data_IF_600876416098
#
_entry.id   IF_600876416098
#
_cell.length_a   1.000
_cell.length_b   1.000
_cell.length_c   1.000
_cell.angle_alpha   90.00
_cell.angle_beta   90.00
_cell.angle_gamma   90.00
#
_symmetry.space_group_name_H-M   'P 1'
#
loop_
_entity.id
_entity.type
_entity.pdbx_description
1 polymer ?
#
# COMPACT_ATOMS: atom_id res chain seq x y z
N UNK A 1 45.83 14.15 60.94
CA UNK A 1 46.90 14.01 60.83
C UNK A 1 47.61 12.74 60.38
N UNK A 2 47.66 12.41 59.00
CA UNK A 2 48.27 11.34 58.50
C UNK A 2 48.57 9.97 58.95
N UNK A 3 47.68 9.45 57.56
CA UNK A 3 47.80 8.16 57.89
C UNK A 3 49.33 7.51 56.98
N UNK A 4 49.93 6.73 57.64
CA UNK A 4 51.61 6.42 57.54
C UNK A 4 51.61 5.03 56.39
N UNK A 5 52.23 5.18 55.17
CA UNK A 5 52.69 4.09 54.86
C UNK A 5 54.25 3.34 55.53
N UNK A 6 53.78 2.09 55.23
CA UNK A 6 54.91 0.98 55.42
C UNK A 6 54.94 0.06 54.81
N UNK A 7 55.63 -0.67 53.70
CA UNK A 7 55.64 -1.56 53.18
C UNK A 7 56.38 -2.82 54.09
N UNK A 8 56.24 -4.31 53.56
CA UNK A 8 57.41 -5.04 53.16
C UNK A 8 56.23 -6.54 53.08
N UNK A 9 57.12 -7.72 53.09
CA UNK A 9 57.94 -8.55 51.88
C UNK A 9 56.79 -9.79 51.15
N UNK A 10 57.56 -10.22 50.04
CA UNK A 10 57.27 -11.48 49.38
C UNK A 10 57.30 -12.81 50.28
N UNK A 11 56.57 -13.75 49.27
CA UNK A 11 56.39 -14.96 49.53
C UNK A 11 56.01 -15.96 48.08
N UNK A 12 57.05 -16.66 47.17
CA UNK A 12 57.44 -17.36 45.90
C UNK A 12 56.68 -18.14 46.31
N UNK A 13 55.56 -18.80 45.34
CA UNK A 13 54.80 -20.07 44.65
C UNK A 13 55.03 -19.82 43.03
N UNK A 14 56.12 -19.98 42.10
CA UNK A 14 56.56 -21.86 42.35
C UNK A 14 55.96 -22.45 40.86
N UNK A 15 56.65 -22.66 39.75
CA UNK A 15 56.92 -23.60 38.70
C UNK A 15 55.17 -23.21 37.86
N UNK A 16 55.91 -23.29 36.20
CA UNK A 16 56.52 -24.13 35.73
C UNK A 16 56.60 -23.32 34.17
N UNK A 17 57.62 -22.85 33.54
CA UNK A 17 57.71 -23.00 31.77
C UNK A 17 58.06 -23.91 31.14
N UNK A 18 57.68 -24.11 30.28
CA UNK A 18 58.59 -24.48 29.00
C UNK A 18 57.93 -25.03 27.40
N UNK A 19 57.88 -24.33 26.57
CA UNK A 19 58.77 -23.98 25.36
C UNK A 19 57.83 -23.61 24.21
N UNK A 20 58.22 -22.14 23.44
CA UNK A 20 57.60 -22.05 22.06
C UNK A 20 58.75 -23.08 21.17
N UNK A 21 58.54 -22.87 19.91
CA UNK A 21 59.08 -22.10 18.77
C UNK A 21 58.65 -21.13 17.86
N UNK A 22 58.59 -19.99 18.25
CA UNK A 22 58.12 -18.76 17.37
C UNK A 22 59.04 -18.77 15.39
N UNK A 23 58.38 -18.27 14.78
CA UNK A 23 59.04 -17.45 13.64
C UNK A 23 57.61 -17.45 12.63
N UNK A 24 57.67 -16.60 11.50
CA UNK A 24 57.97 -15.11 11.41
C UNK A 24 56.54 -14.28 10.23
N UNK A 25 57.25 -13.15 10.39
CA UNK A 25 56.53 -12.33 9.38
C UNK A 25 56.03 -12.73 7.85
N UNK A 26 55.42 -11.80 7.35
CA UNK A 26 54.90 -10.83 7.12
C UNK A 26 54.74 -10.34 5.89
N UNK A 27 54.10 -9.83 4.75
CA UNK A 27 54.08 -8.93 3.97
C UNK A 27 55.13 -9.17 2.19
N UNK A 28 54.57 -9.21 1.74
CA UNK A 28 54.61 -8.42 0.50
C UNK A 28 54.74 -9.10 -1.43
N UNK A 29 53.33 -9.35 -1.81
CA UNK A 29 53.22 -8.52 -3.13
C UNK A 29 53.97 -9.44 -4.31
N UNK A 30 52.84 -9.80 -4.69
CA UNK A 30 53.08 -9.45 -6.66
C UNK A 30 53.50 -10.71 -7.47
N UNK A 31 52.49 -10.96 -8.29
CA UNK A 31 52.83 -11.58 -9.70
C UNK A 31 53.49 -12.94 -9.77
N UNK A 32 52.67 -13.96 -10.10
CA UNK A 32 53.12 -14.80 -10.94
C UNK A 32 51.87 -15.71 -11.60
N UNK A 33 51.92 -14.94 -13.25
CA UNK A 33 51.23 -15.21 -14.37
C UNK A 33 51.91 -16.40 -14.85
N UNK A 34 51.08 -17.28 -14.98
CA UNK A 34 51.23 -18.62 -15.83
C UNK A 34 50.02 -18.71 -17.01
N UNK A 35 50.52 -18.18 -17.92
CA UNK A 35 49.56 -18.12 -19.66
C UNK A 35 49.34 -19.37 -19.88
N UNK A 36 48.02 -20.26 -19.85
CA UNK A 36 47.83 -21.49 -20.68
C UNK A 36 46.81 -20.94 -21.65
N UNK A 37 47.05 -20.03 -22.83
CA UNK A 37 45.76 -19.70 -23.71
C UNK A 37 46.51 -20.80 -24.83
N UNK A 38 44.97 -21.59 -25.48
CA UNK A 38 44.86 -22.06 -26.62
C UNK A 38 43.80 -23.16 -26.44
N UNK A 39 42.82 -23.84 -27.05
CA UNK A 39 42.13 -23.16 -28.23
C UNK A 39 40.86 -24.45 -28.43
N UNK A 40 39.29 -23.95 -28.17
CA UNK A 40 38.45 -24.53 -28.97
C UNK A 40 37.59 -24.78 -28.37
N UNK A 41 35.70 -24.24 -29.11
CA UNK A 41 34.65 -24.74 -29.05
C UNK A 41 33.92 -24.58 -28.22
N UNK A 42 32.34 -24.29 -29.04
CA UNK A 42 30.79 -23.57 -28.23
C UNK A 42 30.56 -24.64 -27.04
N UNK A 43 29.49 -23.62 -26.35
CA UNK A 43 28.25 -24.19 -26.07
C UNK A 43 28.58 -24.59 -24.30
N UNK A 44 28.24 -23.76 -23.41
CA UNK A 44 28.01 -23.61 -22.16
C UNK A 44 26.62 -23.99 -22.51
N UNK A 45 26.21 -25.56 -22.27
CA UNK A 45 24.79 -25.72 -21.71
C UNK A 45 24.86 -26.01 -19.77
N UNK A 46 23.87 -24.86 -19.63
CA UNK A 46 23.63 -25.06 -18.32
C UNK A 46 23.40 -26.18 -17.26
N UNK A 47 24.30 -26.91 -15.96
CA UNK A 47 24.26 -27.53 -14.91
C UNK A 47 25.03 -26.39 -13.81
N UNK A 48 24.17 -26.16 -12.95
CA UNK A 48 24.42 -26.41 -11.72
C UNK A 48 23.15 -26.45 -10.88
N UNK A 49 23.33 -27.97 -10.82
CA UNK A 49 22.08 -28.30 -9.54
C UNK A 49 22.33 -27.82 -8.32
N UNK A 50 22.21 -27.02 -7.60
CA UNK A 50 22.49 -26.32 -6.27
C UNK A 50 20.80 -26.39 -5.97
N UNK A 51 21.31 -26.89 -4.35
CA UNK A 51 20.23 -26.91 -3.03
C UNK A 51 19.59 -25.70 -3.63
N UNK A 52 17.96 -25.43 -3.37
CA UNK A 52 17.43 -24.52 -2.91
C UNK A 52 17.85 -23.79 -1.51
N UNK A 53 18.79 -23.22 -1.65
CA UNK A 53 19.50 -22.19 -0.26
C UNK A 53 17.98 -21.90 -0.03
N UNK A 54 17.42 -21.46 1.27
CA UNK A 54 16.04 -20.71 1.64
C UNK A 54 16.48 -19.05 1.16
N UNK A 55 15.35 -19.11 -0.01
CA UNK A 55 15.81 -18.18 -0.64
C UNK A 55 15.22 -16.60 -0.35
N UNK A 56 16.30 -16.07 -0.26
CA UNK A 56 15.64 -14.28 -0.36
C UNK A 56 14.42 -14.31 -1.12
N UNK A 57 13.25 -13.48 -0.40
CA UNK A 57 11.69 -13.59 -1.04
C UNK A 57 11.61 -12.67 -3.00
N UNK A 58 10.97 -12.73 -3.35
CA UNK A 58 10.56 -12.84 -4.31
C UNK A 58 12.12 -11.64 -5.41
N UNK A 59 12.27 -11.55 -6.61
CA UNK A 59 13.05 -10.44 -6.87
C UNK A 59 12.24 -8.85 -7.35
N UNK A 60 12.50 -7.92 -6.89
CA UNK A 60 11.67 -6.85 -6.97
C UNK A 60 10.74 -6.28 -8.47
N UNK A 61 9.75 -6.33 -8.63
CA UNK A 61 9.33 -5.72 -9.60
C UNK A 61 9.57 -4.33 -9.95
N UNK A 62 9.45 -3.85 -10.88
CA UNK A 62 9.63 -2.33 -11.59
C UNK A 62 8.61 -1.68 -10.89
N UNK A 63 7.52 -1.93 -10.21
CA UNK A 63 6.94 -1.33 -9.59
C UNK A 63 7.61 -1.32 -8.11
N UNK A 64 7.73 -2.35 -7.55
CA UNK A 64 8.11 -2.08 -6.39
C UNK A 64 9.83 -1.46 -6.07
N UNK A 65 10.35 -1.44 -7.43
CA UNK A 65 11.84 -0.38 -7.19
C UNK A 65 10.73 0.98 -7.62
N UNK A 66 10.22 1.30 -8.47
CA UNK A 66 9.34 2.26 -8.34
C UNK A 66 8.99 3.33 -7.10
N UNK A 67 8.34 2.31 -5.81
CA UNK A 67 7.48 2.98 -5.19
C UNK A 67 7.81 2.83 -3.42
N UNK A 68 8.92 1.88 -3.81
CA UNK A 68 9.85 1.55 -2.35
C UNK A 68 11.05 2.69 -2.36
N UNK A 69 11.44 3.60 -1.77
CA UNK A 69 12.90 3.88 -1.76
C UNK A 69 13.61 2.61 -1.64
N UNK A 70 14.88 2.78 -2.04
CA UNK A 70 16.13 1.88 -1.85
C UNK A 70 16.20 1.40 -0.83
N UNK A 71 16.68 2.27 0.12
CA UNK A 71 17.10 2.12 1.55
C UNK A 71 16.06 1.21 2.02
N UNK A 72 14.74 1.44 1.93
CA UNK A 72 13.55 0.96 2.72
C UNK A 72 13.34 -0.64 2.05
N UNK A 73 13.85 -0.72 0.98
CA UNK A 73 13.41 -2.30 0.54
C UNK A 73 14.38 -2.92 0.93
N UNK A 74 15.96 -2.19 1.00
CA UNK A 74 16.78 -3.36 1.58
C UNK A 74 16.38 -3.68 3.29
N UNK A 75 15.92 -2.84 3.81
CA UNK A 75 15.28 -3.10 5.37
C UNK A 75 14.22 -4.11 5.09
N UNK A 76 13.37 -4.32 4.27
CA UNK A 76 12.51 -5.23 3.99
C UNK A 76 12.73 -6.79 3.46
N UNK A 77 14.05 -6.99 2.61
CA UNK A 77 14.42 -7.47 2.23
C UNK A 77 15.30 -8.79 3.22
N UNK A 78 16.05 -7.51 4.75
CA UNK A 78 16.95 -7.76 5.28
C UNK A 78 15.70 -8.47 6.21
N UNK A 79 14.45 -8.22 6.64
CA UNK A 79 13.92 -8.69 7.66
C UNK A 79 12.98 -9.63 7.23
N UNK A 80 12.97 -10.14 6.39
CA UNK A 80 12.42 -10.98 5.44
C UNK A 80 13.27 -12.07 5.43
N UNK A 81 14.77 -12.09 5.49
CA UNK A 81 15.59 -13.14 5.76
C UNK A 81 15.53 -14.02 7.01
N UNK A 82 15.16 -12.42 7.70
CA UNK A 82 15.83 -12.62 9.37
C UNK A 82 14.65 -13.20 9.54
N UNK A 83 13.49 -12.77 9.43
CA UNK A 83 12.27 -13.35 10.42
C UNK A 83 11.29 -14.49 9.60
N UNK A 84 12.23 -15.05 8.36
CA UNK A 84 11.05 -16.09 7.15
C UNK A 84 10.46 -15.59 6.81
N UNK A 85 9.83 -14.46 6.49
CA UNK A 85 8.79 -14.17 5.76
C UNK A 85 9.06 -13.38 4.59
N UNK A 86 8.18 -13.64 3.51
CA UNK A 86 8.59 -12.87 2.24
C UNK A 86 8.23 -11.41 2.15
N UNK A 87 9.03 -10.33 1.89
CA UNK A 87 9.15 -9.46 1.77
C UNK A 87 8.13 -8.30 1.48
N UNK A 88 8.14 -8.92 -0.16
CA UNK A 88 6.91 -8.38 -0.86
C UNK A 88 5.86 -7.67 -0.29
N UNK A 89 5.54 -9.47 0.94
CA UNK A 89 4.39 -8.97 1.40
C UNK A 89 4.23 -8.05 2.69
N UNK A 90 5.65 -7.83 3.41
CA UNK A 90 5.85 -6.93 4.66
C UNK A 90 5.68 -5.75 3.89
N UNK A 91 6.31 -5.33 3.00
CA UNK A 91 6.60 -4.11 1.63
C UNK A 91 5.29 -3.48 1.98
N UNK A 92 4.22 -4.57 1.26
CA UNK A 92 2.86 -4.00 1.14
C UNK A 92 1.87 -3.79 2.48
N UNK A 93 2.06 -4.40 3.37
CA UNK A 93 1.34 -4.12 4.99
C UNK A 93 2.04 -2.72 4.91
N UNK A 94 3.29 -2.31 4.77
CA UNK A 94 4.06 -0.97 5.51
C UNK A 94 3.29 -0.11 4.02
N UNK A 95 3.40 0.05 3.11
CA UNK A 95 2.52 0.36 1.92
C UNK A 95 1.33 1.01 2.18
N UNK A 96 0.52 0.10 2.80
CA UNK A 96 -1.02 0.11 3.25
C UNK A 96 -1.02 0.69 4.15
N UNK A 97 0.00 0.96 5.36
CA UNK A 97 0.17 1.70 6.55
C UNK A 97 0.54 2.72 6.20
N UNK A 98 1.68 2.94 5.66
CA UNK A 98 2.16 4.40 5.21
C UNK A 98 2.90 5.16 3.91
N UNK A 99 2.69 4.33 2.86
CA UNK A 99 3.59 4.15 1.99
C UNK A 99 4.61 4.81 2.19
N UNK A 100 5.69 3.89 2.91
CA UNK A 100 6.77 3.67 2.35
C UNK A 100 7.55 4.85 3.23
N UNK A 101 6.68 6.20 3.71
CA UNK A 101 7.74 7.30 4.26
C UNK A 101 8.10 6.93 5.70
N UNK A 102 9.20 8.17 5.84
CA UNK A 102 9.25 8.12 7.19
C UNK A 102 8.89 8.97 8.13
N UNK A 103 7.91 10.12 7.19
CA UNK A 103 7.00 11.53 6.98
C UNK A 103 5.92 11.91 6.85
N UNK A 104 5.50 10.22 6.75
CA UNK A 104 3.67 10.35 6.36
C UNK A 104 3.11 9.66 7.51
N UNK A 105 3.74 9.40 8.58
CA UNK A 105 3.39 8.50 9.72
C UNK A 105 4.31 8.76 11.03
N UNK A 106 4.59 9.97 11.27
CA UNK A 106 5.72 9.75 12.26
C UNK A 106 4.70 9.44 14.09
N UNK A 107 5.53 9.26 14.53
CA UNK A 107 4.57 8.91 16.17
C UNK A 107 3.14 7.75 16.20
N UNK A 108 2.71 8.19 17.22
CA UNK A 108 1.62 7.99 17.45
C UNK A 108 0.59 8.37 17.03
N UNK A 109 -0.65 7.37 15.89
CA UNK A 109 -1.37 7.87 15.10
C UNK A 109 -3.06 8.93 15.90
N UNK A 110 -2.62 8.74 16.93
CA UNK A 110 -4.20 8.92 18.10
C UNK A 110 -5.01 7.78 18.19
N UNK A 111 -4.29 6.69 17.83
CA UNK A 111 -5.30 5.55 18.06
C UNK A 111 -4.60 4.14 18.80
N UNK A 112 -3.60 5.26 19.26
CA UNK A 112 -1.81 4.17 19.95
C UNK A 112 -1.41 3.01 18.91
N UNK A 113 -1.47 3.23 17.94
CA UNK A 113 -0.55 2.45 16.85
C UNK A 113 0.28 3.46 16.31
N UNK A 114 1.78 3.08 15.78
CA UNK A 114 2.58 4.17 15.65
C UNK A 114 3.43 3.62 14.36
N UNK A 115 4.12 4.58 13.88
CA UNK A 115 5.93 4.20 12.86
C UNK A 115 5.10 3.99 11.60
N UNK A 116 5.99 3.28 10.94
CA UNK A 116 5.69 3.02 9.53
C UNK A 116 5.02 1.86 8.73
N UNK A 117 5.19 1.16 10.23
CA UNK A 117 4.45 -0.04 10.10
C UNK A 117 3.23 -0.10 11.35
N UNK A 118 3.00 1.10 11.62
CA UNK A 118 1.75 0.95 12.71
C UNK A 118 1.75 0.04 13.56
N UNK A 119 2.68 -0.07 14.45
CA UNK A 119 2.72 -1.10 15.60
C UNK A 119 1.68 -0.31 16.77
N UNK A 120 0.93 -1.07 17.76
CA UNK A 120 1.14 -0.99 18.68
C UNK A 120 1.60 -0.68 19.60
N UNK A 121 1.34 0.38 20.38
CA UNK A 121 2.67 0.99 21.25
C UNK A 121 1.59 1.79 22.90
N UNK A 122 0.47 2.25 22.33
CA UNK A 122 -0.32 2.51 23.55
C UNK A 122 -1.30 1.51 24.40
N UNK A 123 -1.43 1.06 25.41
CA UNK A 123 -1.85 -0.26 26.42
C UNK A 123 -3.23 0.88 26.44
N UNK A 124 -4.82 0.34 26.69
CA UNK A 124 -6.29 0.80 26.64
C UNK A 124 -6.51 1.52 25.42
N UNK A 125 -5.59 2.23 23.95
CA UNK A 125 -5.83 2.41 23.14
C UNK A 125 -6.52 1.78 22.19
N UNK A 126 -7.45 2.23 21.10
CA UNK A 126 -8.18 1.15 19.99
C UNK A 126 -6.90 0.27 19.39
N UNK A 127 -5.68 0.61 19.06
CA UNK A 127 -5.15 -0.54 18.64
C UNK A 127 -4.14 -1.45 19.49
N UNK A 128 -4.38 -1.08 20.95
CA UNK A 128 -4.33 -2.39 22.07
C UNK A 128 -5.26 -2.16 23.65
N UNK A 129 -6.45 -2.55 22.85
CA UNK A 129 -7.76 -2.22 23.57
C UNK A 129 -7.53 -2.45 25.03
N UNK A 130 -6.98 -3.89 25.73
CA UNK A 130 -6.56 -4.26 26.81
C UNK A 130 -5.55 -3.34 27.54
N UNK A 131 -5.49 -2.72 28.43
CA UNK A 131 -4.51 -1.84 29.36
C UNK A 131 -3.66 -2.62 30.25
N UNK A 132 -4.20 -3.95 30.83
CA UNK A 132 -3.41 -4.63 31.17
C UNK A 132 -2.81 -5.52 30.93
N UNK A 133 -2.30 -5.51 29.64
CA UNK A 133 -1.75 -6.57 28.77
C UNK A 133 -0.61 -5.52 27.83
N UNK A 134 0.45 -6.08 27.31
CA UNK A 134 2.11 -5.62 27.25
C UNK A 134 1.24 -5.04 25.67
N UNK A 135 1.35 -4.11 24.68
CA UNK A 135 1.40 -3.80 23.23
C UNK A 135 2.38 -4.90 22.82
N UNK A 136 1.73 -5.04 21.54
CA UNK A 136 2.55 -5.41 20.40
C UNK A 136 4.48 -5.17 20.36
N UNK A 137 4.56 -3.54 20.45
CA UNK A 137 5.79 -2.75 20.93
C UNK A 137 6.55 -3.05 21.86
N UNK A 138 5.51 -2.78 22.78
CA UNK A 138 6.49 -3.96 24.50
C UNK A 138 6.98 -5.32 24.62
N UNK A 139 6.35 -6.07 23.37
CA UNK A 139 6.56 -7.54 23.17
C UNK A 139 7.42 -7.93 22.35
N UNK A 140 7.73 -7.26 21.07
CA UNK A 140 8.09 -7.71 19.79
C UNK A 140 9.23 -6.81 19.38
N UNK A 141 9.43 -5.06 19.97
CA UNK A 141 10.02 -3.76 19.20
C UNK A 141 11.56 -4.44 19.29
N UNK A 142 12.51 -4.18 18.36
CA UNK A 142 14.23 -4.82 18.69
C UNK A 142 14.70 -3.65 18.10
N UNK A 143 15.67 -3.51 18.33
CA UNK A 143 16.96 -2.21 17.91
C UNK A 143 17.09 -3.19 16.65
N UNK A 144 17.03 -3.24 15.20
CA UNK A 144 17.12 -4.23 14.19
C UNK A 144 18.95 -3.44 13.27
N UNK A 145 18.52 -2.22 13.48
CA UNK A 145 20.09 -1.65 13.39
C UNK A 145 21.16 -1.91 14.44
N UNK A 146 21.19 -1.62 15.40
CA UNK A 146 21.72 -2.33 16.77
C UNK A 146 23.00 -0.79 16.68
N UNK A 147 21.83 0.39 16.93
CA UNK A 147 22.20 1.91 16.86
C UNK A 147 22.15 1.88 18.83
N UNK A 148 21.68 1.00 19.41
CA UNK A 148 21.27 1.46 20.95
C UNK A 148 19.79 1.75 21.52
N UNK A 149 19.34 1.67 20.43
CA UNK A 149 17.73 2.35 20.48
C UNK A 149 16.73 1.55 19.74
N UNK A 150 16.12 2.09 20.62
CA UNK A 150 14.33 0.74 19.91
C UNK A 150 13.32 1.92 20.00
N UNK A 151 12.98 2.25 18.34
CA UNK A 151 12.25 3.70 18.18
C UNK A 151 11.30 3.01 17.03
N UNK A 152 9.85 2.74 17.38
CA UNK A 152 9.06 2.57 16.55
C UNK A 152 8.88 3.54 15.11
N UNK A 153 9.75 4.75 15.25
CA UNK A 153 9.09 5.42 14.42
C UNK A 153 10.59 5.07 12.98
N UNK A 154 11.74 4.24 13.83
CA UNK A 154 12.89 4.23 12.83
C UNK A 154 12.12 3.07 12.07
N UNK A 155 12.25 3.34 10.46
CA UNK A 155 12.36 1.93 9.81
C UNK A 155 12.75 0.76 10.19
N UNK A 156 13.92 0.82 10.67
CA UNK A 156 15.03 0.02 10.93
C UNK A 156 15.13 -0.34 11.96
N UNK A 157 14.14 -0.72 12.77
CA UNK A 157 13.41 -1.07 13.91
C UNK A 157 11.98 -1.41 14.01
N UNK A 158 11.19 -0.92 13.46
CA UNK A 158 9.86 -1.05 12.97
C UNK A 158 9.80 -2.16 12.30
N UNK A 159 10.25 -2.39 11.34
CA UNK A 159 10.03 -3.16 9.74
C UNK A 159 10.57 -4.39 10.19
N UNK A 160 11.78 -4.60 11.28
CA UNK A 160 11.90 -5.98 11.68
C UNK A 160 11.16 -6.63 12.87
N UNK A 161 10.48 -6.06 13.44
CA UNK A 161 9.55 -6.07 15.02
C UNK A 161 8.06 -6.49 14.17
N UNK A 162 7.68 -5.80 12.83
CA UNK A 162 6.64 -6.16 12.36
C UNK A 162 7.13 -7.44 11.65
N UNK A 163 8.14 -7.51 10.96
CA UNK A 163 8.12 -9.35 10.68
C UNK A 163 7.99 -10.21 11.77
N UNK A 164 8.65 -9.73 12.49
CA UNK A 164 8.49 -10.63 14.11
C UNK A 164 6.50 -10.83 14.26
N UNK A 165 6.14 -9.93 14.56
CA UNK A 165 4.77 -9.94 14.57
C UNK A 165 3.67 -10.82 13.72
N UNK A 166 4.16 -10.50 12.66
CA UNK A 166 3.43 -11.17 11.87
C UNK A 166 3.18 -12.67 11.57
N UNK A 167 4.73 -13.08 11.91
CA UNK A 167 5.12 -14.38 11.96
C UNK A 167 4.82 -14.68 13.06
N UNK A 168 5.40 -14.52 14.34
CA UNK A 168 5.24 -14.82 16.02
C UNK A 168 3.45 -15.10 16.25
N UNK A 169 3.02 -13.82 16.22
CA UNK A 169 1.50 -13.45 16.83
C UNK A 169 0.43 -13.39 15.89
N UNK A 170 0.88 -13.28 14.73
CA UNK A 170 -0.44 -12.60 13.43
C UNK A 170 -0.50 -14.44 12.58
N UNK A 171 0.09 -15.09 12.85
CA UNK A 171 0.14 -16.49 12.10
C UNK A 171 0.46 -16.37 10.34
N UNK A 172 1.45 -15.45 9.95
CA UNK A 172 1.89 -15.59 8.60
C UNK A 172 3.14 -16.58 8.57
N UNK A 173 2.33 -17.41 7.48
CA UNK A 173 3.57 -18.65 6.64
C UNK A 173 4.90 -18.36 6.63
N UNK A 174 5.75 -18.92 6.77
CA UNK A 174 7.42 -19.20 5.90
C UNK A 174 6.98 -18.16 4.73
N UNK A 175 8.47 -18.27 4.25
CA UNK A 175 8.74 -17.78 2.63
C UNK A 175 8.37 -18.66 1.72
N UNK A 176 7.04 -18.16 0.80
CA UNK A 176 6.64 -19.19 0.20
C UNK A 176 5.35 -19.92 0.47
N UNK A 177 4.90 -19.25 1.48
CA UNK A 177 3.73 -19.60 2.02
C UNK A 177 2.45 -19.40 1.07
N UNK A 178 1.21 -19.89 1.19
CA UNK A 178 -0.22 -19.50 0.36
C UNK A 178 -0.83 -17.86 0.81
N UNK A 179 -0.79 -17.44 -0.80
CA UNK A 179 -1.90 -16.40 -0.52
C UNK A 179 -2.93 -16.10 0.40
N UNK A 180 -3.58 -17.31 0.34
CA UNK A 180 -4.75 -17.40 1.68
C UNK A 180 -3.96 -16.94 2.60
N UNK A 181 -2.58 -17.94 3.22
CA UNK A 181 -2.52 -17.80 4.57
C UNK A 181 -1.74 -16.02 4.87
N UNK A 182 -1.30 -16.04 3.77
CA UNK A 182 -0.62 -14.48 4.03
C UNK A 182 -1.92 -13.38 3.71
N UNK A 183 -2.98 -13.56 3.31
CA UNK A 183 -4.01 -12.40 3.23
C UNK A 183 -4.36 -13.27 4.86
N UNK A 184 -4.86 -14.26 5.27
CA UNK A 184 -5.48 -14.22 7.15
C UNK A 184 -4.44 -13.35 7.60
N UNK A 185 -2.86 -13.57 7.71
CA UNK A 185 -2.28 -13.04 8.40
C UNK A 185 -2.39 -11.27 8.83
N UNK A 186 -2.68 -10.72 7.24
CA UNK A 186 -2.96 -9.71 6.62
C UNK A 186 -3.91 -9.06 7.87
N UNK A 187 -5.12 -9.70 7.40
CA UNK A 187 -6.93 -9.66 8.77
C UNK A 187 -6.33 -10.22 9.80
N UNK A 188 -5.71 -10.74 10.43
CA UNK A 188 -5.03 -10.98 12.11
C UNK A 188 -4.10 -9.53 12.45
N UNK A 189 -4.07 -8.87 11.97
CA UNK A 189 -3.11 -7.54 11.61
C UNK A 189 -3.66 -6.42 12.82
N UNK A 190 -4.69 -6.15 12.43
CA UNK A 190 -5.65 -5.42 13.04
C UNK A 190 -7.59 -6.32 13.15
N UNK A 191 -7.52 -7.33 12.38
CA UNK A 191 -8.78 -7.78 12.62
C UNK A 191 -9.51 -6.98 11.08
N UNK A 192 -9.03 -6.51 10.31
CA UNK A 192 -9.59 -5.77 9.33
C UNK A 192 -9.54 -7.08 7.82
N UNK A 193 -10.51 -7.60 7.63
CA UNK A 193 -10.46 -8.83 6.90
C UNK A 193 -10.88 -8.62 5.27
N UNK A 194 -12.15 -7.71 5.27
CA UNK A 194 -12.22 -7.56 3.38
C UNK A 194 -10.91 -6.86 2.76
N UNK A 195 -11.30 -5.18 3.01
CA UNK A 195 -10.31 -4.77 2.63
C UNK A 195 -9.22 -4.23 2.20
N UNK A 196 -8.54 -4.18 3.55
CA UNK A 196 -7.40 -4.21 3.85
C UNK A 196 -6.18 -5.11 3.70
N UNK A 197 -6.92 -6.76 3.73
CA UNK A 197 -6.32 -7.89 3.49
C UNK A 197 -6.36 -8.07 1.94
N UNK A 198 -7.34 -7.80 1.39
CA UNK A 198 -7.08 -8.28 -0.32
C UNK A 198 -6.24 -6.64 -0.75
N UNK A 199 -6.18 -5.56 -0.43
CA UNK A 199 -5.24 -4.59 -0.33
C UNK A 199 -3.50 -4.62 -0.16
N UNK A 200 -3.69 -5.26 0.65
CA UNK A 200 -2.52 -5.68 1.21
C UNK A 200 -1.85 -6.78 0.25
N UNK A 201 -2.38 -7.74 0.12
CA UNK A 201 -2.22 -8.70 -0.84
C UNK A 201 -2.33 -9.00 -2.74
N UNK A 202 -3.02 -7.68 -3.17
CA UNK A 202 -2.60 -7.16 -4.47
C UNK A 202 -1.70 -6.50 -4.46
N UNK A 203 -1.19 -5.89 -3.51
CA UNK A 203 0.45 -4.74 -3.44
C UNK A 203 1.56 -5.82 -3.14
N UNK A 204 1.10 -6.79 -2.79
CA UNK A 204 2.22 -8.19 -2.48
C UNK A 204 2.44 -8.24 -3.97
N UNK A 205 2.16 -8.86 -4.43
CA UNK A 205 1.78 -9.58 -6.02
C UNK A 205 2.60 -8.50 -7.14
N UNK A 206 1.93 -7.09 -6.64
CA UNK A 206 2.49 -6.23 -7.38
C UNK A 206 4.07 -6.07 -7.16
N UNK A 207 4.45 -6.00 -6.14
CA UNK A 207 5.80 -5.85 -5.77
C UNK A 207 6.81 -7.26 -6.52
N UNK A 208 6.12 -8.60 -6.01
CA UNK A 208 6.62 -9.39 -6.48
C UNK A 208 6.29 -10.50 -5.37
N UNK A 209 5.24 -11.01 -5.26
CA UNK A 209 4.86 -12.03 -4.53
C UNK A 209 4.30 -13.22 -5.33
N UNK A 210 4.57 -14.54 -4.88
CA UNK A 210 4.38 -15.33 -5.83
C UNK A 210 4.40 -16.59 -5.04
N UNK A 211 3.48 -16.62 -3.77
CA UNK A 211 3.26 -17.71 -2.98
C UNK A 211 1.79 -18.61 -4.08
N UNK A 212 1.53 -20.07 -3.66
CA UNK A 212 0.84 -20.79 -4.06
C UNK A 212 -0.49 -20.05 -4.04
N UNK A 213 -1.40 -20.16 -4.88
CA UNK A 213 -2.76 -19.34 -5.22
C UNK A 213 -2.81 -18.23 -5.53
N UNK A 214 -1.80 -17.23 -5.19
CA UNK A 214 -1.34 -16.22 -5.86
C UNK A 214 -2.16 -16.00 -7.04
N UNK A 215 -2.92 -14.84 -7.43
CA UNK A 215 -3.51 -14.25 -8.70
C UNK A 215 -2.19 -13.93 -9.55
N UNK A 216 -2.46 -14.31 -11.28
CA UNK A 216 -1.21 -14.11 -11.69
C UNK A 216 -0.68 -12.28 -11.80
N UNK A 217 0.21 -11.77 -11.57
CA UNK A 217 0.63 -10.56 -11.10
C UNK A 217 -0.47 -9.33 -12.44
N UNK A 218 -1.47 -9.30 -12.45
CA UNK A 218 -2.18 -8.25 -12.98
C UNK A 218 -0.33 -7.27 -13.63
N UNK A 219 -0.42 -7.82 -14.91
CA UNK A 219 1.14 -7.38 -15.46
C UNK A 219 0.76 -5.82 -16.19
N UNK A 220 1.05 -5.18 -15.50
CA UNK A 220 1.50 -3.45 -15.99
C UNK A 220 2.54 -3.52 -17.00
N UNK A 221 2.78 -4.90 -17.53
CA UNK A 221 3.76 -4.83 -18.41
C UNK A 221 3.52 -5.72 -19.79
N UNK A 222 2.76 -7.00 -19.65
CA UNK A 222 2.60 -7.68 -20.72
C UNK A 222 0.96 -7.83 -21.66
N UNK A 223 0.59 -6.84 -21.51
CA UNK A 223 -0.37 -6.73 -22.41
C UNK A 223 0.38 -6.59 -23.70
N UNK A 224 0.47 -7.47 -24.64
CA UNK A 224 0.70 -6.86 -26.05
C UNK A 224 0.24 -5.64 -26.47
N UNK A 225 1.25 -4.68 -27.04
CA UNK A 225 0.94 -3.77 -27.86
C UNK A 225 0.18 -4.16 -28.97
N UNK A 226 -1.05 -3.53 -29.14
CA UNK A 226 -1.78 -3.13 -30.59
C UNK A 226 -0.32 -2.81 -31.23
N UNK A 227 -0.43 -3.36 -32.61
CA UNK A 227 0.73 -2.97 -33.74
C UNK A 227 0.89 -1.77 -34.52
N UNK A 228 1.74 -0.84 -33.53
CA UNK A 228 1.33 0.36 -34.48
C UNK A 228 2.27 1.40 -33.52
N UNK A 229 2.77 1.70 -32.78
CA UNK A 229 3.40 2.68 -31.21
C UNK A 229 4.69 2.62 -31.21
N UNK A 230 5.83 3.04 -32.13
CA UNK A 230 6.97 3.40 -31.80
C UNK A 230 7.31 4.30 -30.90
N UNK A 231 8.04 4.02 -29.81
CA UNK A 231 8.63 5.09 -29.03
C UNK A 231 9.56 6.32 -29.44
N UNK A 232 9.69 7.09 -28.71
CA UNK A 232 10.59 7.98 -29.09
C UNK A 232 11.74 7.69 -28.15
N UNK A 233 12.89 8.25 -28.50
CA UNK A 233 14.65 7.87 -28.06
C UNK A 233 14.52 8.42 -26.36
N UNK A 234 15.66 8.05 -25.97
CA UNK A 234 15.81 8.87 -24.53
C UNK A 234 16.43 10.57 -24.79
N UNK A 235 15.86 11.16 -24.67
CA UNK A 235 16.16 12.39 -24.22
C UNK A 235 15.51 13.55 -23.03
N UNK A 236 14.25 13.28 -23.41
CA UNK A 236 13.49 14.21 -22.57
C UNK A 236 13.12 13.89 -21.19
N UNK A 237 13.81 14.74 -20.20
CA UNK A 237 14.10 14.56 -18.82
C UNK A 237 13.18 15.88 -18.53
N UNK A 238 11.90 15.31 -18.49
CA UNK A 238 10.58 16.50 -18.24
C UNK A 238 9.41 15.73 -17.47
N UNK A 239 9.29 16.02 -16.69
CA UNK A 239 8.53 15.83 -15.70
C UNK A 239 6.82 15.19 -15.85
N UNK A 240 6.87 13.83 -15.40
CA UNK A 240 5.68 13.18 -15.73
C UNK A 240 4.32 13.93 -15.27
N UNK A 241 4.26 15.11 -15.71
CA UNK A 241 2.76 15.87 -14.95
C UNK A 241 1.74 15.54 -16.14
N UNK A 242 0.51 15.33 -15.78
CA UNK A 242 -0.63 14.94 -16.51
C UNK A 242 -1.36 16.26 -16.77
N UNK A 243 -0.60 16.88 -17.97
CA UNK A 243 -0.42 17.92 -18.58
C UNK A 243 -0.90 17.89 -20.61
N UNK A 244 -2.10 17.48 -20.56
CA UNK A 244 -2.69 17.28 -21.76
C UNK A 244 -4.21 16.81 -21.67
N UNK A 245 -5.12 18.16 -21.53
CA UNK A 245 -6.21 18.22 -21.88
C UNK A 245 -6.34 20.28 -21.60
N UNK A 246 -6.18 20.66 -22.48
CA UNK A 246 -6.78 22.22 -22.43
C UNK A 246 -8.07 22.51 -21.76
N UNK A 247 -8.28 23.84 -20.90
CA UNK A 247 -9.58 24.02 -20.07
C UNK A 247 -10.49 24.05 -21.37
N UNK A 248 -10.43 24.24 -22.34
CA UNK A 248 -11.43 24.44 -23.13
C UNK A 248 -12.29 23.05 -23.30
N UNK A 249 -11.72 22.36 -23.40
CA UNK A 249 -12.37 20.81 -23.63
C UNK A 249 -13.17 20.06 -21.89
N UNK A 250 -12.93 20.70 -21.14
CA UNK A 250 -14.26 20.79 -20.16
C UNK A 250 -15.49 20.96 -20.19
N UNK A 251 -16.19 21.28 -21.45
CA UNK A 251 -17.24 21.88 -21.44
C UNK A 251 -18.35 20.51 -22.59
N UNK A 252 -17.64 19.50 -23.24
CA UNK A 252 -18.22 18.34 -23.99
C UNK A 252 -18.61 17.03 -23.05
N UNK A 253 -18.41 17.36 -21.85
CA UNK A 253 -18.26 16.02 -21.10
C UNK A 253 -19.94 15.73 -20.63
N UNK A 254 -20.24 14.05 -20.01
CA UNK A 254 -21.95 14.09 -19.47
C UNK A 254 -22.04 15.24 -18.02
N UNK A 255 -21.07 15.61 -17.83
CA UNK A 255 -21.04 17.01 -16.23
C UNK A 255 -20.57 17.86 -16.74
N UNK A 256 -21.65 19.10 -15.61
CA UNK A 256 -21.19 20.18 -16.32
C UNK A 256 -20.08 21.04 -15.51
N UNK A 257 -19.95 22.28 -15.70
CA UNK A 257 -19.13 23.05 -14.98
C UNK A 257 -18.82 22.25 -13.29
N UNK A 258 -17.72 22.60 -12.38
CA UNK A 258 -17.12 22.04 -11.17
C UNK A 258 -17.60 23.24 -10.56
N UNK A 259 -18.37 22.97 -8.91
CA UNK A 259 -18.73 24.60 -8.37
C UNK A 259 -17.79 23.70 -6.48
N UNK A 260 -16.98 24.60 -6.29
CA UNK A 260 -16.90 24.34 -4.39
C UNK A 260 -17.88 24.55 -4.00
N UNK A 261 -18.63 23.91 -2.79
CA UNK A 261 -19.45 23.90 -2.14
C UNK A 261 -18.95 23.69 -0.44
N UNK A 262 -19.03 24.69 0.15
CA UNK A 262 -18.55 24.77 1.73
C UNK A 262 -20.34 24.20 2.55
N UNK A 263 -21.18 24.52 2.07
CA UNK A 263 -22.88 24.18 2.39
C UNK A 263 -23.70 23.48 1.67
N UNK A 264 -24.63 22.59 2.34
CA UNK A 264 -24.71 22.94 4.08
C UNK A 264 -23.92 21.79 3.93
N UNK A 265 -23.09 21.75 5.47
CA UNK A 265 -22.49 20.35 6.05
C UNK A 265 -23.28 19.43 6.90
N UNK A 266 -23.73 18.24 6.21
CA UNK A 266 -24.58 17.39 6.77
C UNK A 266 -24.96 16.15 6.02
N UNK A 267 -25.39 14.99 6.61
CA UNK A 267 -25.53 13.40 5.77
C UNK A 267 -27.08 13.87 5.51
N UNK A 268 -27.22 13.09 4.34
CA UNK A 268 -28.43 13.37 3.69
C UNK A 268 -28.85 12.28 3.23
N UNK A 269 -29.85 11.42 2.88
CA UNK A 269 -30.46 10.33 2.29
C UNK A 269 -30.60 10.48 1.19
N UNK A 270 -30.36 9.40 0.79
CA UNK A 270 -30.50 9.15 -0.69
C UNK A 270 -31.96 8.06 -0.94
N UNK A 271 -32.14 8.79 -2.10
CA UNK A 271 -34.07 8.16 -2.84
C UNK A 271 -33.55 6.76 -2.75
N UNK A 272 -34.52 6.23 -1.97
CA UNK A 272 -34.80 4.74 -2.35
C UNK A 272 -34.33 3.78 -3.90
N UNK A 273 -34.76 4.34 -4.55
CA UNK A 273 -35.07 4.30 -5.93
C UNK A 273 -33.51 4.50 -6.85
N UNK A 274 -32.86 4.91 -6.10
CA UNK A 274 -31.25 4.74 -6.66
C UNK A 274 -30.88 3.86 -5.91
N UNK A 275 -30.85 3.50 -4.17
CA UNK A 275 -30.34 2.08 -3.60
C UNK A 275 -30.64 0.95 -3.73
N UNK A 276 -29.76 0.04 -4.24
CA UNK A 276 -29.60 -1.43 -4.41
C UNK A 276 -30.61 -2.01 -3.45
N UNK A 277 -31.19 -3.35 -3.70
CA UNK A 277 -31.97 -4.20 -2.92
C UNK A 277 -31.09 -4.21 -1.81
N UNK A 278 -31.53 -4.11 -0.42
CA UNK A 278 -30.62 -4.44 0.71
C UNK A 278 -29.50 -4.02 1.07
N UNK A 279 -29.40 -2.72 0.68
CA UNK A 279 -28.38 -1.77 1.33
C UNK A 279 -28.75 -0.41 1.77
N UNK A 280 -29.78 -0.43 1.77
CA UNK A 280 -30.96 0.95 2.62
C UNK A 280 -30.36 0.77 3.85
N UNK A 281 -31.04 1.76 4.82
CA UNK A 281 -30.69 2.99 4.36
C UNK A 281 -29.48 3.79 4.15
N UNK A 282 -29.32 4.56 2.60
CA UNK A 282 -27.77 4.99 2.74
C UNK A 282 -27.78 6.49 2.71
N UNK A 283 -26.78 7.42 3.45
CA UNK A 283 -26.58 8.31 3.50
C UNK A 283 -25.62 9.27 2.80
N UNK A 284 -25.37 10.55 2.18
CA UNK A 284 -23.98 10.83 1.68
C UNK A 284 -24.13 12.41 1.99
N UNK A 285 -23.07 13.03 1.90
CA UNK A 285 -22.86 14.67 2.05
C UNK A 285 -24.06 15.33 1.37
N UNK A 286 -24.63 15.96 1.90
CA UNK A 286 -26.22 16.44 1.52
C UNK A 286 -25.41 17.20 -0.24
N UNK A 287 -24.05 17.77 -0.21
CA UNK A 287 -23.34 18.29 -1.06
C UNK A 287 -23.41 17.98 -2.56
N UNK A 288 -23.36 16.12 -2.61
CA UNK A 288 -23.01 15.31 -3.61
C UNK A 288 -24.34 14.76 -4.20
N UNK A 289 -25.82 14.91 -3.25
CA UNK A 289 -26.36 14.25 -3.68
C UNK A 289 -27.42 14.18 -4.87
N UNK A 290 -27.21 15.52 -5.02
CA UNK A 290 -27.65 15.91 -6.81
C UNK A 290 -26.66 15.12 -7.59
N UNK A 291 -25.72 15.09 -7.37
CA UNK A 291 -24.75 14.37 -8.04
C UNK A 291 -24.92 13.45 -8.34
N UNK A 292 -25.05 12.13 -7.42
CA UNK A 292 -25.19 10.61 -7.13
C UNK A 292 -26.21 10.90 -7.90
N UNK A 293 -27.43 11.62 -7.74
CA UNK A 293 -29.09 10.95 -8.35
C UNK A 293 -28.63 11.26 -9.62
N UNK A 294 -28.29 11.76 -10.18
CA UNK A 294 -27.68 12.38 -11.94
C UNK A 294 -27.06 11.68 -12.63
N UNK A 295 -26.00 10.64 -11.51
CA UNK A 295 -25.19 9.79 -11.96
C UNK A 295 -26.15 8.20 -12.14
N UNK A 296 -26.49 7.91 -11.15
CA UNK A 296 -27.40 6.85 -10.83
C UNK A 296 -28.43 6.60 -11.42
N UNK A 297 -29.29 8.01 -12.25
CA UNK A 297 -30.57 8.05 -13.16
C UNK A 297 -29.88 8.04 -14.69
N UNK A 298 -28.59 9.18 -15.18
CA UNK A 298 -28.31 8.83 -16.29
C UNK A 298 -27.44 7.85 -16.87
N UNK A 299 -26.88 6.91 -15.79
CA UNK A 299 -26.01 5.78 -15.91
C UNK A 299 -26.67 4.41 -15.43
N UNK A 300 -28.16 4.49 -15.06
CA UNK A 300 -28.50 3.34 -14.49
C UNK A 300 -27.82 2.40 -13.78
N UNK A 301 -27.42 3.17 -12.80
CA UNK A 301 -26.30 2.62 -11.58
C UNK A 301 -27.17 2.35 -10.23
N UNK A 302 -27.14 1.46 -9.05
CA UNK A 302 -27.78 1.52 -8.10
C UNK A 302 -26.13 1.81 -7.09
N UNK A 303 -26.57 2.20 -5.80
CA UNK A 303 -26.31 2.89 -4.92
C UNK A 303 -26.43 1.75 -3.87
N UNK A 304 -24.58 1.17 -3.65
CA UNK A 304 -24.72 0.23 -2.31
C UNK A 304 -24.11 0.90 -1.01
N UNK A 305 -23.19 2.19 -1.42
CA UNK A 305 -22.22 2.42 -0.12
C UNK A 305 -21.89 3.66 -0.26
N UNK A 306 -22.17 4.65 0.94
CA UNK A 306 -21.70 6.15 0.69
C UNK A 306 -20.83 6.83 1.66
N UNK A 307 -22.31 7.26 2.85
CA UNK A 307 -21.68 7.33 4.35
C UNK A 307 -21.04 5.96 4.76
N UNK A 308 -20.04 5.52 5.12
CA UNK A 308 -19.86 4.27 5.86
C UNK A 308 -18.56 3.98 6.61
N UNK A 309 -18.21 3.61 7.50
CA UNK A 309 -16.92 3.51 8.33
C UNK A 309 -16.48 1.84 8.15
N UNK A 310 -16.39 1.85 6.90
CA UNK A 310 -15.43 0.33 6.27
C UNK A 310 -14.36 0.63 5.38
N UNK A 311 -13.35 1.81 6.10
CA UNK A 311 -12.10 1.84 5.56
C UNK A 311 -12.15 3.57 6.98
N UNK A 312 -10.75 3.46 7.58
CA UNK A 312 -10.32 4.19 8.25
C UNK A 312 -9.77 5.32 7.93
N UNK A 313 -9.17 5.14 6.82
CA UNK A 313 -9.13 6.56 6.08
C UNK A 313 -9.32 6.98 4.59
N UNK A 314 -10.48 6.27 4.23
CA UNK A 314 -11.56 5.89 3.38
C UNK A 314 -12.50 7.45 2.67
N UNK A 315 -12.73 7.66 2.00
CA UNK A 315 -13.63 8.86 1.70
C UNK A 315 -14.88 8.67 1.70
N UNK A 316 -15.63 6.85 2.27
CA UNK A 316 -16.70 6.68 2.74
C UNK A 316 -16.94 7.32 4.18
N UNK A 317 -15.95 7.58 5.34
CA UNK A 317 -16.37 8.06 6.16
C UNK A 317 -16.79 9.73 5.97
N UNK A 318 -16.66 10.07 5.08
CA UNK A 318 -16.46 11.76 4.93
C UNK A 318 -18.37 11.81 4.06
N UNK A 319 -19.01 10.71 3.60
CA UNK A 319 -19.85 10.73 2.81
C UNK A 319 -19.57 11.46 1.34
N UNK A 320 -18.41 11.31 0.99
CA UNK A 320 -18.23 12.19 -0.34
C UNK A 320 -17.62 11.04 -1.37
N UNK A 321 -18.45 9.70 -1.33
CA UNK A 321 -17.27 8.55 -2.47
C UNK A 321 -19.51 7.70 -2.20
N UNK A 322 -19.08 6.83 -3.68
CA UNK A 322 -20.08 6.15 -3.29
C UNK A 322 -19.28 5.14 -4.17
N UNK A 323 -20.58 3.69 -3.74
CA UNK A 323 -19.91 2.69 -4.28
C UNK A 323 -20.98 2.00 -5.18
N UNK A 324 -21.06 1.95 -6.46
CA UNK A 324 -22.37 1.74 -7.43
C UNK A 324 -22.17 0.07 -8.18
N UNK A 325 -22.88 -0.22 -8.37
CA UNK A 325 -23.54 -1.50 -9.72
C UNK A 325 -24.62 -1.35 -10.51
N UNK A 326 -24.49 -1.80 -11.35
CA UNK A 326 -25.50 -1.93 -13.18
C UNK A 326 -26.63 -2.14 -12.36
N UNK A 327 -27.72 -1.22 -12.46
CA UNK A 327 -29.55 -1.49 -11.97
C UNK A 327 -30.33 -2.36 -12.68
N UNK A 328 -29.34 -3.04 -14.02
CA UNK A 328 -29.89 -3.82 -15.16
C UNK A 328 -29.16 -5.57 -14.80
N UNK A 329 -27.34 -5.38 -14.31
CA UNK A 329 -27.02 -6.52 -14.84
C UNK A 329 -25.83 -6.41 -16.48
N UNK A 330 -26.14 -5.23 -16.73
CA UNK A 330 -25.56 -4.94 -18.03
C UNK A 330 -24.29 -3.91 -17.76
N UNK A 331 -23.17 -4.46 -16.93
CA UNK A 331 -22.29 -3.66 -16.81
C UNK A 331 -21.83 -2.60 -17.82
N UNK A 332 -21.08 -3.19 -19.08
CA UNK A 332 -20.88 -2.43 -20.18
C UNK A 332 -21.82 -1.57 -20.50
N UNK A 333 -23.02 -1.57 -20.44
CA UNK A 333 -23.99 -0.30 -20.66
C UNK A 333 -24.60 0.41 -19.79
N UNK A 334 -23.90 0.36 -18.48
CA UNK A 334 -24.03 0.97 -17.38
C UNK A 334 -22.94 1.40 -16.39
N UNK A 335 -22.36 0.81 -15.63
CA UNK A 335 -21.47 1.42 -14.84
C UNK A 335 -19.92 2.03 -15.51
N UNK A 336 -19.92 0.73 -16.67
CA UNK A 336 -18.71 0.92 -17.73
C UNK A 336 -18.66 2.01 -18.15
N UNK A 337 -20.00 2.57 -18.83
CA UNK A 337 -19.80 3.66 -19.43
C UNK A 337 -20.38 5.03 -18.86
N UNK A 338 -20.76 5.06 -17.11
CA UNK A 338 -19.93 5.90 -16.57
C UNK A 338 -18.67 5.89 -16.13
N UNK A 339 -18.14 4.81 -15.60
CA UNK A 339 -16.57 5.28 -15.29
C UNK A 339 -16.15 5.81 -16.85
N UNK A 340 -16.31 5.61 -18.22
CA UNK A 340 -15.45 6.38 -19.30
C UNK A 340 -15.96 7.52 -19.21
N UNK A 341 -17.35 7.53 -19.19
CA UNK A 341 -17.58 9.25 -19.37
C UNK A 341 -16.71 10.39 -18.04
N UNK A 342 -17.16 9.77 -16.96
CA UNK A 342 -16.26 10.45 -15.90
C UNK A 342 -14.57 10.47 -15.73
N UNK A 343 -13.94 10.05 -17.02
CA UNK A 343 -12.51 10.17 -17.21
C UNK A 343 -12.07 9.04 -17.35
N UNK A 344 -12.30 7.74 -16.62
CA UNK A 344 -11.31 6.17 -16.58
C UNK A 344 -11.35 5.93 -18.00
N UNK A 345 -10.13 5.57 -18.49
CA UNK A 345 -10.04 4.86 -19.23
C UNK A 345 -9.23 3.46 -18.81
N UNK A 346 -8.90 1.92 -20.07
CA UNK A 346 -8.28 1.15 -19.15
C UNK A 346 -6.53 1.13 -19.04
N UNK A 347 -6.34 2.26 -19.68
CA UNK A 347 -4.52 2.48 -19.50
C UNK A 347 -4.55 3.33 -18.09
N UNK A 348 -5.41 3.62 -17.63
CA UNK A 348 -5.32 4.13 -16.31
C UNK A 348 -5.58 3.03 -15.05
N UNK A 349 -6.17 1.62 -15.51
CA UNK A 349 -5.91 0.96 -14.67
C UNK A 349 -4.62 0.25 -14.59
N UNK A 350 -3.64 0.31 -15.48
CA UNK A 350 -2.47 0.11 -15.74
C UNK A 350 -1.46 0.58 -14.48
N UNK A 351 -1.83 1.79 -14.35
CA UNK A 351 -1.33 2.20 -13.21
C UNK A 351 -1.08 1.77 -11.87
N UNK A 352 -2.73 1.08 -11.64
CA UNK A 352 -2.15 0.86 -10.11
C UNK A 352 -2.17 1.98 -8.57
N UNK A 353 -2.81 3.37 -9.33
CA UNK A 353 -1.99 4.69 -8.44
C UNK A 353 -2.80 5.31 -8.67
N UNK A 354 -3.81 5.90 -7.67
CA UNK A 354 -4.76 7.44 -8.29
C UNK A 354 -3.65 8.24 -8.08
N UNK A 355 -3.78 9.54 -8.60
CA UNK A 355 -5.06 9.86 -9.86
C UNK A 355 -4.81 9.58 -10.80
N UNK A 356 -4.27 8.69 -11.36
CA UNK A 356 -4.66 8.38 -12.69
C UNK A 356 -6.17 8.56 -13.53
N UNK A 357 -6.36 9.46 -14.14
CA UNK A 357 -7.65 9.69 -14.90
C UNK A 357 -8.64 9.54 -14.12
N UNK A 358 -8.98 10.89 -12.98
CA UNK A 358 -10.54 11.43 -13.06
C UNK A 358 -10.26 12.60 -13.29
N UNK A 359 -11.50 12.92 -13.69
CA UNK A 359 -11.91 14.51 -13.95
C UNK A 359 -12.62 14.72 -12.95
N UNK A 360 -11.91 16.13 -13.09
CA UNK A 360 -12.78 16.92 -11.97
C UNK A 360 -14.46 17.15 -12.05
N UNK A 361 -15.14 16.90 -10.82
CA UNK A 361 -14.52 16.83 -9.35
C UNK A 361 -13.92 15.75 -8.66
N UNK A 362 -13.86 14.82 -9.54
CA UNK A 362 -13.34 13.13 -9.04
C UNK A 362 -12.21 12.91 -8.55
N UNK A 363 -11.91 12.59 -7.61
CA UNK A 363 -10.64 12.45 -6.61
C UNK A 363 -10.16 10.71 -7.71
N UNK A 364 -11.08 10.28 -7.43
CA UNK A 364 -10.55 8.82 -7.84
C UNK A 364 -11.59 8.34 -8.43
N UNK A 365 -11.30 7.55 -9.21
CA UNK A 365 -12.57 6.84 -10.02
C UNK A 365 -11.91 5.76 -9.88
N UNK A 366 -12.32 4.47 -9.20
CA UNK A 366 -11.60 2.82 -9.18
C UNK A 366 -13.20 1.64 -10.24
N UNK A 367 -12.45 1.49 -10.94
CA UNK A 367 -13.21 0.14 -12.05
C UNK A 367 -12.34 -0.74 -12.38
N UNK A 368 -12.34 -1.43 -13.13
CA UNK A 368 -11.73 -2.73 -13.90
C UNK A 368 -10.02 -2.34 -14.19
N UNK A 369 -9.77 -3.15 -12.98
CA UNK A 369 -7.67 -3.39 -13.58
C UNK A 369 -7.69 -2.59 -12.23
N UNK A 370 -8.31 -1.62 -11.20
CA UNK A 370 -8.19 -1.27 -9.87
C UNK A 370 -8.40 -2.77 -8.80
N UNK A 371 -7.78 -3.05 -8.33
CA UNK A 371 -7.95 -4.58 -6.83
C UNK A 371 -8.79 -3.96 -6.20
N UNK A 372 -9.90 -4.72 -5.99
CA UNK A 372 -11.03 -4.82 -5.31
C UNK A 372 -12.31 -4.21 -6.10
N UNK A 373 -12.10 -3.97 -7.34
CA UNK A 373 -13.08 -2.99 -7.80
C UNK A 373 -13.40 -3.66 -9.62
N UNK A 374 -14.46 -3.15 -9.74
CA UNK A 374 -14.59 -3.39 -11.38
C UNK A 374 -15.92 -4.71 -11.36
N UNK A 375 -16.42 -4.51 -12.94
CA UNK A 375 -17.85 -5.77 -13.13
C UNK A 375 -17.34 -7.39 -12.54
N UNK A 376 -18.36 -7.98 -12.22
CA UNK A 376 -18.25 -9.65 -11.89
C UNK A 376 -17.27 -9.98 -12.43
N UNK A 377 -16.75 -9.72 -13.94
CA UNK A 377 -15.82 -10.91 -14.62
C UNK A 377 -14.10 -10.70 -13.86
N UNK A 378 -14.36 -9.11 -13.96
CA UNK A 378 -12.79 -8.69 -13.16
C UNK A 378 -12.64 -8.80 -11.49
N UNK A 379 -14.08 -8.82 -11.02
CA UNK A 379 -14.30 -8.43 -9.30
C UNK A 379 -15.15 -9.39 -9.06
N UNK A 380 -15.37 -11.05 -9.04
CA UNK A 380 -15.60 -12.32 -9.11
C UNK A 380 -15.96 -12.39 -7.67
N UNK A 381 -17.12 -12.64 -6.68
CA UNK A 381 -17.61 -13.02 -5.86
C UNK A 381 -17.05 -14.79 -5.84
N UNK A 382 -16.30 -14.77 -4.09
CA UNK A 382 -16.47 -13.67 -2.95
C UNK A 382 -15.35 -13.05 -2.98
N UNK A 383 -14.32 -13.48 -3.72
CA UNK A 383 -13.09 -12.43 -3.42
C UNK A 383 -12.95 -10.88 -3.69
N UNK A 384 -14.27 -10.75 -4.28
CA UNK A 384 -13.83 -9.20 -4.34
C UNK A 384 -15.66 -8.53 -4.96
N UNK A 385 -16.67 -8.06 -4.06
CA UNK A 385 -17.90 -6.97 -4.67
C UNK A 385 -18.07 -6.71 -6.01
N UNK A 386 -17.99 -6.80 -6.70
CA UNK A 386 -18.33 -5.94 -8.25
C UNK A 386 -18.93 -4.75 -7.77
N UNK A 387 -18.28 -3.69 -8.25
CA UNK A 387 -18.75 -2.13 -7.75
C UNK A 387 -18.10 -1.19 -9.07
N UNK A 388 -18.11 -0.20 -9.20
CA UNK A 388 -17.78 0.89 -9.29
C UNK A 388 -17.99 1.93 -8.01
N UNK A 389 -16.40 2.73 -7.41
CA UNK A 389 -16.02 3.14 -6.66
C UNK A 389 -15.65 4.64 -7.08
N UNK A 390 -16.46 6.06 -7.04
CA UNK A 390 -16.26 6.95 -7.38
C UNK A 390 -16.12 7.94 -5.97
N UNK A 391 -14.76 8.66 -6.09
CA UNK A 391 -14.44 9.72 -4.66
C UNK A 391 -14.82 11.27 -5.11
N UNK A 392 -15.18 12.11 -4.58
CA UNK A 392 -14.92 13.51 -4.90
C UNK A 392 -13.96 14.17 -4.48
N UNK A 393 -13.28 15.23 -4.98
CA UNK A 393 -12.67 16.14 -4.16
C UNK A 393 -13.01 16.86 -2.92
N UNK A 394 -12.14 16.83 -1.80
CA UNK A 394 -12.55 17.49 -0.49
C UNK A 394 -11.80 18.12 0.29
N UNK A 395 -11.61 19.07 1.13
CA UNK A 395 -11.25 19.38 2.10
C UNK A 395 -10.01 18.40 2.69
N UNK A 396 -10.94 17.14 2.57
CA UNK A 396 -9.79 15.87 3.52
C UNK A 396 -8.94 14.99 1.86
N UNK A 397 -8.91 15.64 1.11
CA UNK A 397 -8.39 15.34 -0.57
C UNK A 397 -6.93 15.19 0.26
N UNK A 398 -5.68 13.52 -0.63
CA UNK A 398 -4.40 14.22 -0.36
C UNK A 398 -3.64 15.50 -0.53
N UNK A 399 -2.90 15.94 0.06
CA UNK A 399 -2.23 17.41 0.02
C UNK A 399 -3.00 18.54 0.67
N UNK A 400 -4.35 18.41 0.80
CA UNK A 400 -5.21 19.70 1.54
C UNK A 400 -5.00 19.38 3.55
N UNK A 401 -5.13 20.40 4.05
CA UNK A 401 -5.09 20.33 5.44
C UNK A 401 -6.07 19.58 6.33
N UNK A 402 -6.95 19.22 5.99
CA UNK A 402 -7.86 18.03 6.85
C UNK A 402 -7.76 16.56 6.27
N UNK A 403 -6.80 16.04 5.66
CA UNK A 403 -6.20 14.77 5.08
C UNK A 403 -5.86 14.18 6.21
N UNK A 404 -6.09 13.62 7.13
CA UNK A 404 -6.25 12.87 8.71
C UNK A 404 -7.06 11.47 8.42
N UNK A 405 -6.57 10.45 9.00
CA UNK A 405 -7.64 9.39 9.45
C UNK A 405 -8.49 9.46 10.35
N UNK A 406 -10.04 8.89 10.06
CA UNK A 406 -11.31 9.22 10.81
C UNK A 406 -11.95 7.46 10.96
N UNK A 407 -12.39 7.77 12.18
CA UNK A 407 -13.07 6.86 13.33
C UNK A 407 -14.65 6.89 12.86
N UNK A 408 -15.26 8.60 12.71
CA UNK A 408 -16.67 9.18 12.77
C UNK A 408 -16.79 9.09 11.36
N UNK A 409 -18.34 9.19 11.09
CA UNK A 409 -18.42 10.01 9.91
C UNK A 409 -18.95 11.60 9.93
N UNK A 410 -18.12 12.60 9.41
CA UNK A 410 -17.74 13.99 9.40
C UNK A 410 -18.28 14.39 7.67
N UNK A 411 -18.90 15.55 7.24
CA UNK A 411 -18.74 16.19 6.41
C UNK A 411 -17.58 17.49 6.40
N UNK A 412 -16.91 17.27 5.46
CA UNK A 412 -15.54 17.72 4.69
C UNK A 412 -15.89 19.29 4.92
N UNK A 413 -14.85 20.41 5.05
CA UNK A 413 -15.39 21.85 5.36
C UNK A 413 -15.56 22.43 3.37
N UNK A 414 -15.12 21.60 2.38
CA UNK A 414 -15.36 21.42 1.03
C UNK A 414 -15.83 20.67 0.90
N UNK A 415 -16.29 20.58 -0.56
CA UNK A 415 -16.38 19.50 -1.56
C UNK A 415 -16.59 19.90 -3.07
N UNK A 416 -15.68 19.78 -3.93
CA UNK A 416 -16.01 20.17 -5.80
C UNK A 416 -17.19 19.14 -5.91
N UNK A 417 -17.65 20.03 -7.04
CA UNK A 417 -19.22 18.77 -7.09
C UNK A 417 -19.18 19.55 -8.65
N UNK A 418 -20.03 18.85 -9.48
CA UNK A 418 -20.30 19.12 -10.90
C UNK A 418 -21.67 19.89 -11.05
N UNK A 419 -21.74 20.90 -11.86
CA UNK A 419 -23.55 21.08 -12.08
C UNK A 419 -24.32 20.02 -13.02
N UNK A 420 -25.69 20.03 -12.67
CA UNK A 420 -26.67 18.81 -13.76
C UNK A 420 -26.57 20.17 -14.48
N UNK A 421 -26.77 19.87 -15.93
CA UNK A 421 -27.35 21.24 -16.45
C UNK A 421 -29.00 21.30 -16.83
N UNK A 422 -29.77 20.42 -15.83
CA UNK A 422 -31.27 20.55 -15.76
C UNK A 422 -31.83 21.91 -14.73
N UNK A 423 -30.90 22.56 -15.51
CA UNK A 423 -31.75 24.06 -14.62
C UNK A 423 -31.91 25.16 -15.82
N UNK A 424 -32.03 24.88 -17.13
CA UNK A 424 -32.74 26.10 -18.00
C UNK A 424 -33.93 26.22 -18.27
N UNK A 425 -34.52 27.32 -17.74
CA UNK A 425 -35.91 27.25 -17.77
C UNK A 425 -36.80 26.93 -18.77
N UNK A 426 -38.00 26.49 -18.21
CA UNK A 426 -39.22 26.88 -18.92
C UNK A 426 -39.91 27.79 -17.58
N UNK A 427 -40.45 29.33 -18.62
CA UNK A 427 -41.16 30.21 -18.65
C UNK A 427 -41.98 29.72 -19.13
#
# INVERSE_FOLDING_TARGET
>A
MAAANTTTPRRRLGRLVWVAPTALLGLVVVLALGIGLALGGTDLGCITTGKPGAAAGPTPTRTAVREIPAGRLRLYQQAGRRYDIDWAFLAAVAAQECNHGPYTCPGDNGYGCAGPMQISMRRGSPCSPAPDLPTLWELYGVDGNRDGRVDVNDPADAIPAAARILREAKGAPPTGGSYADYRQASCNYYGACSVYADQVMARAVQYGFQGPGSPPPADPAGARPAPGHTQPGPGDAGGGGCAGDRPEQLGRGPIGPVKRLHSPRRFELLPDSIVAAGFGPIRCDARIVSNVVYLARRFRMLVTACAAIHSLNGEHPLGAAIDTVSATGDWPATVERAARALGWKPSCAASGVAPACARPPFRFIAYNGYPSHGDPAHCPPPACPAHLHLSWNTSASQGNPENQARTTLYSPSWIDVFTTDEGGGRG
#
